data_IF_626123515690
#
_entry.id   IF_626123515690
#
_cell.length_a   1.000
_cell.length_b   1.000
_cell.length_c   1.000
_cell.angle_alpha   90.00
_cell.angle_beta   90.00
_cell.angle_gamma   90.00
#
_symmetry.space_group_name_H-M   'P 1'
#
loop_
_entity.id
_entity.type
_entity.pdbx_description
1 polymer ?
#
# COMPACT_ATOMS: atom_id res chain seq x y z
N UNK A 1 6.03 -21.62 14.97
CA UNK A 1 5.34 -20.71 14.61
C UNK A 1 6.02 -19.40 14.17
N UNK A 2 6.30 -19.07 12.42
CA UNK A 2 6.86 -17.63 12.54
C UNK A 2 6.30 -16.59 12.54
N UNK A 3 6.45 -15.54 12.63
CA UNK A 3 5.96 -13.63 12.89
C UNK A 3 6.39 -13.16 12.93
N UNK A 4 6.11 -12.06 12.04
CA UNK A 4 7.23 -10.79 11.57
C UNK A 4 6.82 -9.87 12.29
N UNK A 5 7.42 -9.09 12.85
CA UNK A 5 7.29 -7.71 13.44
C UNK A 5 8.39 -6.41 12.95
N UNK A 6 7.87 -5.27 12.71
CA UNK A 6 8.63 -4.53 11.97
C UNK A 6 9.01 -3.37 13.72
N UNK A 7 10.32 -3.22 13.34
CA UNK A 7 11.25 -2.57 14.64
C UNK A 7 12.21 -1.40 14.22
N UNK A 8 12.33 -0.19 14.43
CA UNK A 8 13.38 0.45 14.54
C UNK A 8 14.93 0.04 14.57
N UNK A 9 14.75 -1.03 15.80
CA UNK A 9 16.19 -1.64 15.79
C UNK A 9 16.41 -3.27 15.71
N UNK A 10 17.36 -4.06 15.72
CA UNK A 10 17.30 -5.46 15.68
C UNK A 10 17.08 -5.94 16.85
N UNK A 11 16.41 -6.85 17.17
CA UNK A 11 16.52 -8.00 18.52
C UNK A 11 14.93 -7.74 19.29
N UNK A 12 14.97 -8.49 20.70
CA UNK A 12 13.66 -8.54 20.64
C UNK A 12 12.86 -7.16 21.91
N UNK A 13 14.14 -6.46 22.70
CA UNK A 13 13.86 -5.69 23.11
C UNK A 13 13.68 -4.37 21.89
N UNK A 14 13.69 -4.47 20.88
CA UNK A 14 13.45 -3.47 19.55
C UNK A 14 12.42 -2.94 19.79
N UNK A 15 12.02 -1.07 19.47
CA UNK A 15 11.10 -0.61 19.82
C UNK A 15 10.29 -0.84 18.70
N UNK A 16 9.28 -1.08 18.78
CA UNK A 16 8.49 -1.03 17.32
C UNK A 16 8.17 0.28 16.66
N UNK A 17 8.41 -0.10 15.42
CA UNK A 17 8.15 0.83 14.22
C UNK A 17 6.39 1.16 13.67
N UNK A 18 6.25 1.83 13.83
CA UNK A 18 4.60 1.52 13.49
C UNK A 18 3.84 2.25 11.53
N UNK A 19 5.63 2.25 10.79
CA UNK A 19 5.93 2.49 9.29
C UNK A 19 6.23 0.95 9.07
N UNK A 20 5.37 -0.09 8.49
CA UNK A 20 5.93 -1.11 7.37
C UNK A 20 6.67 -0.90 6.26
N UNK A 21 6.17 0.15 5.51
CA UNK A 21 7.02 0.22 4.42
C UNK A 21 8.39 1.23 4.37
N UNK A 22 8.90 1.47 5.59
CA UNK A 22 9.51 2.12 5.86
C UNK A 22 10.47 1.92 7.03
N UNK A 23 10.30 0.94 7.76
CA UNK A 23 10.53 0.37 9.12
C UNK A 23 12.59 0.05 8.84
N UNK A 24 12.99 0.13 9.79
CA UNK A 24 14.49 -0.03 9.62
C UNK A 24 14.89 -1.41 9.41
N UNK A 25 14.53 -2.45 10.12
CA UNK A 25 14.30 -3.61 10.47
C UNK A 25 12.55 -4.49 10.76
N UNK A 26 12.74 -5.89 9.81
CA UNK A 26 12.19 -6.80 10.19
C UNK A 26 12.48 -7.82 11.12
N UNK A 27 12.03 -7.74 12.14
CA UNK A 27 12.08 -9.21 13.19
C UNK A 27 11.26 -10.15 13.26
N UNK A 28 11.81 -11.23 12.54
CA UNK A 28 11.21 -12.70 12.73
C UNK A 28 11.33 -13.38 14.28
N UNK A 29 10.26 -13.65 14.54
CA UNK A 29 10.31 -14.12 16.07
C UNK A 29 9.52 -15.80 15.79
N UNK A 30 10.04 -17.22 16.06
CA UNK A 30 9.41 -18.56 15.67
C UNK A 30 8.89 -18.27 17.36
N UNK A 31 7.71 -18.56 17.58
CA UNK A 31 6.87 -18.55 18.78
C UNK A 31 7.04 -20.13 19.50
N UNK A 32 7.35 -20.89 18.44
CA UNK A 32 7.43 -21.76 18.95
C UNK A 32 9.42 -22.07 19.64
N UNK A 33 9.83 -21.54 19.24
CA UNK A 33 11.55 -21.83 19.92
C UNK A 33 12.19 -20.50 20.67
N UNK A 34 11.32 -19.19 20.63
CA UNK A 34 11.40 -18.20 21.03
C UNK A 34 12.78 -17.29 20.13
N UNK A 35 13.05 -17.98 18.99
CA UNK A 35 14.43 -17.58 18.00
C UNK A 35 13.71 -16.24 17.15
N UNK A 36 14.71 -15.58 17.53
CA UNK A 36 14.74 -14.28 17.21
C UNK A 36 15.94 -13.89 15.70
N UNK A 37 15.43 -13.52 14.54
CA UNK A 37 15.88 -13.10 13.71
C UNK A 37 15.89 -11.89 13.07
N UNK A 38 16.76 -10.92 12.42
CA UNK A 38 16.42 -9.63 12.76
C UNK A 38 16.95 -8.99 10.86
N UNK A 39 16.15 -9.26 10.48
CA UNK A 39 16.26 -8.76 9.04
C UNK A 39 16.53 -7.42 8.36
N UNK A 40 17.42 -6.32 8.33
CA UNK A 40 17.77 -4.87 7.78
C UNK A 40 16.56 -4.59 6.52
N UNK A 41 16.07 -4.13 6.34
CA UNK A 41 15.16 -3.31 4.98
C UNK A 41 15.96 -2.53 4.51
N UNK A 42 16.76 -2.70 3.47
CA UNK A 42 17.72 -2.81 2.59
C UNK A 42 17.23 -1.17 1.89
N UNK A 43 15.85 -1.57 1.03
CA UNK A 43 15.03 -1.15 0.51
C UNK A 43 14.29 0.18 1.09
N UNK A 44 14.74 0.95 2.38
CA UNK A 44 13.97 2.02 3.29
C UNK A 44 14.23 2.97 2.86
N UNK A 45 15.16 3.84 1.99
CA UNK A 45 15.62 4.42 1.62
C UNK A 45 15.49 4.75 -0.08
N UNK A 46 14.56 3.67 -0.24
CA UNK A 46 14.01 4.00 -1.84
C UNK A 46 12.78 4.74 -2.20
N UNK A 47 12.89 5.86 -3.30
CA UNK A 47 11.72 6.58 -3.44
C UNK A 47 10.23 5.67 -3.84
N UNK A 48 10.31 5.20 -4.22
CA UNK A 48 9.17 4.47 -4.90
C UNK A 48 8.75 2.41 -4.17
N UNK A 49 7.91 1.94 -3.81
CA UNK A 49 7.56 0.95 -3.91
C UNK A 49 7.71 -0.17 -2.85
N UNK A 50 8.25 0.59 -1.89
CA UNK A 50 9.23 0.40 -0.71
C UNK A 50 8.85 -0.75 0.25
N UNK A 51 7.14 -0.26 0.54
CA UNK A 51 6.38 -1.45 1.14
C UNK A 51 5.85 -2.63 0.45
N UNK A 52 6.12 -2.94 -0.82
CA UNK A 52 5.93 -4.00 -1.62
C UNK A 52 6.96 -5.05 -1.69
N UNK A 53 8.15 -4.71 -1.65
CA UNK A 53 9.15 -5.06 -1.80
C UNK A 53 9.62 -5.75 -0.45
N UNK A 54 9.40 -4.98 0.94
CA UNK A 54 8.97 -5.45 2.14
C UNK A 54 8.44 -6.67 2.52
N UNK A 55 7.27 -6.83 1.71
CA UNK A 55 5.96 -7.48 1.85
C UNK A 55 6.56 -9.11 1.31
N UNK A 56 7.18 -8.64 -0.17
CA UNK A 56 7.73 -9.93 -0.70
C UNK A 56 9.32 -10.35 -0.42
N UNK A 57 9.67 -9.18 0.78
CA UNK A 57 11.08 -10.08 1.94
C UNK A 57 10.72 -11.15 2.64
N UNK A 58 9.67 -10.71 3.46
CA UNK A 58 8.46 -11.54 4.32
C UNK A 58 8.09 -12.58 3.99
N UNK A 59 7.49 -12.62 2.64
CA UNK A 59 6.79 -13.47 2.05
C UNK A 59 7.58 -14.95 1.81
N UNK A 60 9.24 -14.21 1.23
CA UNK A 60 9.76 -15.23 1.08
C UNK A 60 10.39 -16.11 2.50
N UNK A 61 10.40 -15.34 3.60
CA UNK A 61 11.11 -15.68 4.85
C UNK A 61 9.78 -16.42 5.17
N UNK A 62 8.69 -16.90 4.74
CA UNK A 62 7.86 -17.87 5.46
C UNK A 62 7.38 -17.55 6.20
N UNK A 63 7.04 -16.49 6.59
CA UNK A 63 6.51 -15.85 7.75
C UNK A 63 4.21 -16.26 7.40
N UNK A 64 4.03 -16.49 8.95
CA UNK A 64 2.58 -17.12 8.87
C UNK A 64 2.02 -15.85 9.36
N UNK A 65 2.50 -14.64 10.02
CA UNK A 65 1.71 -13.43 10.75
C UNK A 65 2.59 -12.36 10.57
N UNK A 66 1.93 -11.21 10.40
CA UNK A 66 3.05 -9.93 10.47
C UNK A 66 2.30 -9.19 11.43
N UNK A 67 2.80 -8.65 12.53
CA UNK A 67 2.42 -7.94 13.60
C UNK A 67 2.94 -6.28 13.21
N UNK A 68 2.20 -5.13 12.78
CA UNK A 68 3.07 -3.64 12.50
C UNK A 68 1.46 -2.79 13.20
N UNK A 69 2.01 -1.66 13.14
CA UNK A 69 0.58 -0.38 12.99
C UNK A 69 0.33 -0.11 12.13
N UNK A 70 0.72 0.22 10.86
CA UNK A 70 -0.18 0.96 10.15
C UNK A 70 0.61 0.25 8.43
N UNK A 71 -0.22 0.04 7.79
CA UNK A 71 -0.70 -0.87 6.13
C UNK A 71 -0.59 -0.09 5.57
N UNK A 72 -0.37 -0.12 3.64
CA UNK A 72 -1.11 0.50 2.99
C UNK A 72 -1.63 -0.17 2.38
N UNK A 73 -2.98 -0.55 1.55
CA UNK A 73 -3.95 -1.23 0.67
C UNK A 73 -3.15 -2.31 -0.28
N UNK A 74 -1.74 -1.66 -0.89
CA UNK A 74 -0.73 -2.24 -1.74
C UNK A 74 -0.39 -3.36 -1.21
N UNK A 75 -0.26 -3.12 0.16
CA UNK A 75 1.07 -4.42 0.78
C UNK A 75 0.04 -5.19 1.30
N UNK A 76 -1.62 -4.74 1.95
CA UNK A 76 -2.21 -5.96 2.62
C UNK A 76 -2.55 -6.61 1.57
N UNK A 77 -2.93 -6.32 -0.06
CA UNK A 77 -3.05 -7.04 -1.15
C UNK A 77 -2.06 -8.08 -1.25
N UNK A 78 -1.00 -8.00 -1.21
CA UNK A 78 0.58 -8.76 -1.43
C UNK A 78 0.84 -9.55 -0.05
N UNK A 79 0.45 -9.01 0.91
CA UNK A 79 0.12 -10.17 2.36
C UNK A 79 -0.49 -11.27 2.16
N UNK A 80 -1.78 -10.43 1.77
CA UNK A 80 -2.78 -11.69 1.44
C UNK A 80 -2.71 -12.80 0.24
N UNK A 81 -2.13 -12.33 -0.47
CA UNK A 81 -1.56 -13.10 -1.74
C UNK A 81 -0.57 -14.50 -1.21
N UNK A 82 -0.17 -14.06 -0.23
CA UNK A 82 0.97 -14.67 0.44
C UNK A 82 0.37 -15.59 1.49
N UNK A 83 -1.01 -15.27 1.71
CA UNK A 83 -1.58 -15.94 2.81
C UNK A 83 -0.85 -15.68 4.62
N UNK A 84 -0.42 -14.43 4.32
CA UNK A 84 -0.07 -14.01 5.83
C UNK A 84 -0.92 -13.09 6.69
N UNK A 85 -1.02 -13.45 7.86
CA UNK A 85 -2.56 -12.78 8.43
C UNK A 85 -1.58 -11.42 9.00
N UNK A 86 -2.07 -10.48 8.79
CA UNK A 86 -1.75 -8.36 9.60
C UNK A 86 -2.56 -8.94 10.73
N UNK A 87 -1.52 -8.05 11.91
CA UNK A 87 -2.13 -7.88 13.00
C UNK A 87 -2.05 -6.59 13.40
N UNK A 88 -2.88 -5.76 14.02
CA UNK A 88 -2.42 -4.23 14.32
C UNK A 88 -2.21 -4.21 15.74
N UNK A 89 -1.10 -3.77 15.72
CA UNK A 89 -0.76 -3.26 17.45
C UNK A 89 0.18 -2.31 17.16
N UNK A 90 -0.36 -1.13 18.59
CA UNK A 90 0.62 0.01 18.48
C UNK A 90 1.63 -0.05 20.11
N UNK A 91 2.80 -0.45 20.20
CA UNK A 91 3.02 -0.95 21.35
C UNK A 91 4.71 -0.58 21.66
N UNK A 92 4.99 -1.11 22.81
CA UNK A 92 6.68 -0.32 22.91
C UNK A 92 7.97 -1.35 22.44
N UNK A 93 7.63 -2.68 22.30
CA UNK A 93 9.02 -3.21 21.77
C UNK A 93 8.50 -4.67 21.49
N UNK A 94 9.48 -5.40 20.74
CA UNK A 94 9.14 -6.54 19.64
C UNK A 94 8.55 -7.91 20.98
N UNK A 95 8.65 -7.76 22.36
CA UNK A 95 8.40 -8.53 22.94
C UNK A 95 7.07 -8.65 23.41
N UNK A 96 6.78 -7.36 23.73
CA UNK A 96 5.44 -7.04 24.41
C UNK A 96 4.42 -7.35 22.53
N UNK A 97 4.69 -7.57 21.74
CA UNK A 97 3.81 -8.03 20.57
C UNK A 97 3.99 -9.11 20.37
N UNK A 98 5.19 -9.67 20.57
CA UNK A 98 4.94 -10.80 20.32
C UNK A 98 3.96 -11.85 22.18
N UNK A 99 4.13 -11.41 23.00
CA UNK A 99 3.34 -11.51 24.20
C UNK A 99 1.91 -11.59 23.95
N UNK A 100 1.58 -10.41 23.56
CA UNK A 100 -0.03 -10.18 23.38
C UNK A 100 -0.57 -10.94 21.77
N UNK A 101 0.32 -10.85 21.28
CA UNK A 101 -0.27 -12.07 19.93
C UNK A 101 -0.45 -13.49 20.73
N UNK A 102 0.84 -14.09 21.62
CA UNK A 102 0.34 -15.59 22.28
C UNK A 102 -1.26 -15.31 23.21
N UNK A 103 -1.34 -13.68 23.88
CA UNK A 103 -2.62 -13.40 24.69
C UNK A 103 -3.55 -13.86 23.50
N UNK A 104 -4.01 -13.96 22.44
CA UNK A 104 -4.44 -13.40 21.16
C UNK A 104 -5.59 -12.35 21.33
N UNK A 105 -4.49 -10.83 22.24
CA UNK A 105 -4.91 -9.46 22.13
C UNK A 105 -5.11 -8.83 21.07
N UNK A 106 -4.37 -9.60 20.12
CA UNK A 106 -4.07 -8.54 19.03
C UNK A 106 -5.58 -8.23 17.82
N UNK A 107 -5.75 -7.09 17.30
CA UNK A 107 -6.32 -6.82 16.50
C UNK A 107 -6.37 -7.40 15.16
N UNK A 108 -6.77 -9.07 14.10
CA UNK A 108 -6.36 -8.81 13.27
C UNK A 108 -6.77 -7.92 11.92
N UNK A 109 -6.26 -7.65 11.25
CA UNK A 109 -6.90 -6.86 10.13
C UNK A 109 -6.92 -7.59 8.78
N UNK A 110 -8.60 -7.39 8.35
CA UNK A 110 -8.73 -8.31 7.08
C UNK A 110 -9.41 -7.09 6.15
N UNK A 111 -8.87 -5.64 6.27
CA UNK A 111 -9.02 -4.08 5.57
C UNK A 111 -8.13 -3.47 6.24
N UNK A 112 -7.95 -2.78 4.67
CA UNK A 112 -6.39 -1.98 4.95
C UNK A 112 -6.60 -0.33 5.53
N UNK A 113 -5.96 -0.11 6.65
CA UNK A 113 -6.20 0.33 7.97
C UNK A 113 -6.07 2.22 7.29
N UNK A 114 -5.17 2.13 6.09
CA UNK A 114 -5.05 3.19 5.62
C UNK A 114 -6.35 3.40 4.71
N UNK A 115 -7.12 4.77 4.15
CA UNK A 115 -8.27 4.92 3.09
C UNK A 115 -7.10 4.67 1.81
N UNK A 116 -7.72 4.10 1.02
CA UNK A 116 -7.64 3.79 -0.58
C UNK A 116 -8.79 5.40 -0.50
N UNK A 117 -8.25 6.18 -1.33
CA UNK A 117 -8.90 7.09 -2.34
C UNK A 117 -9.89 6.60 -2.53
N UNK A 118 -11.25 6.98 -2.38
CA UNK A 118 -12.26 6.51 -2.72
C UNK A 118 -13.02 7.17 -3.48
N UNK A 119 -12.46 7.23 -4.46
CA UNK A 119 -12.34 7.73 -6.18
C UNK A 119 -13.54 6.88 -7.41
N UNK A 120 -13.96 6.12 -6.67
CA UNK A 120 -14.80 5.00 -7.38
C UNK A 120 -15.88 4.81 -6.45
N UNK A 121 -17.13 5.79 -7.10
CA UNK A 121 -18.79 5.35 -6.84
C UNK A 121 -19.22 3.78 -7.36
N UNK A 122 -19.36 3.12 -6.56
CA UNK A 122 -20.06 1.95 -6.51
C UNK A 122 -21.56 2.67 -6.36
N UNK A 123 -21.79 3.45 -6.76
CA UNK A 123 -23.19 3.67 -7.19
C UNK A 123 -24.07 2.47 -8.38
N UNK A 124 -24.19 1.17 -7.38
CA UNK A 124 -25.40 0.83 -7.97
C UNK A 124 -26.73 1.20 -7.48
N UNK A 125 -27.54 1.93 -8.40
CA UNK A 125 -28.88 2.40 -8.60
C UNK A 125 -29.39 1.64 -9.49
N UNK A 126 -30.00 0.87 -9.40
CA UNK A 126 -30.96 -0.03 -10.46
C UNK A 126 -32.34 0.81 -9.97
N UNK A 127 -32.36 1.51 -11.21
CA UNK A 127 -34.37 2.46 -11.47
C UNK A 127 -34.76 2.36 -12.52
N UNK A 128 -35.59 1.73 -12.86
CA UNK A 128 -36.69 1.50 -13.96
C UNK A 128 -37.47 3.05 -14.03
N UNK A 129 -37.44 3.11 -15.84
CA UNK A 129 -38.34 4.54 -16.14
C UNK A 129 -38.45 4.11 -17.35
N UNK A 130 -39.21 3.49 -18.04
CA UNK A 130 -40.10 3.54 -19.28
C UNK A 130 -40.24 4.83 -19.44
N UNK A 131 -39.89 5.58 -20.45
CA UNK A 131 -40.02 7.13 -20.93
C UNK A 131 -39.89 7.27 -22.49
N UNK A 132 -41.03 7.11 -23.19
CA UNK A 132 -41.27 7.47 -24.34
C UNK A 132 -41.39 8.98 -24.89
N UNK A 133 -40.26 9.50 -25.55
CA UNK A 133 -40.48 10.71 -25.74
C UNK A 133 -39.71 10.91 -27.16
N UNK A 134 -40.27 10.94 -28.46
CA UNK A 134 -39.91 11.56 -29.00
C UNK A 134 -39.32 13.13 -29.22
N UNK A 135 -38.23 13.51 -29.67
CA UNK A 135 -37.88 14.77 -29.97
C UNK A 135 -37.09 14.78 -31.27
N UNK A 136 -37.21 15.16 -32.26
CA UNK A 136 -36.76 15.23 -33.40
C UNK A 136 -35.80 16.61 -33.39
N UNK A 137 -34.81 16.90 -33.46
CA UNK A 137 -34.22 18.56 -33.49
C UNK A 137 -33.01 18.78 -33.99
N UNK A 138 -33.06 19.41 -35.07
CA UNK A 138 -32.00 19.45 -35.87
C UNK A 138 -31.38 20.90 -35.14
N UNK A 139 -30.29 20.92 -34.85
CA UNK A 139 -29.50 21.90 -34.45
C UNK A 139 -27.85 22.02 -35.16
N UNK A 140 -27.81 22.69 -35.86
CA UNK A 140 -26.27 23.29 -36.47
C UNK A 140 -25.95 24.15 -35.24
N UNK A 141 -24.27 23.89 -35.44
CA UNK A 141 -23.40 24.48 -34.41
C UNK A 141 -21.81 24.14 -34.76
N UNK A 142 -21.26 25.31 -35.93
CA UNK A 142 -20.25 25.52 -36.29
C UNK A 142 -18.59 25.86 -35.15
N UNK A 143 -17.83 25.51 -35.01
CA UNK A 143 -16.75 25.91 -34.20
C UNK A 143 -15.45 25.14 -34.48
N UNK A 144 -14.78 24.85 -36.22
CA UNK A 144 -13.37 23.62 -35.95
C UNK A 144 -12.80 24.79 -36.81
N UNK A 145 -11.27 24.99 -36.33
CA UNK A 145 -10.61 25.41 -37.43
C UNK A 145 -9.64 26.62 -36.92
N UNK A 146 -8.48 26.14 -35.90
CA UNK A 146 -7.56 26.72 -35.61
C UNK A 146 -6.54 26.73 -36.57
N UNK A 147 -5.70 28.26 -36.88
CA UNK A 147 -4.07 27.75 -36.94
C UNK A 147 -4.03 29.24 -38.48
N UNK A 148 -3.78 30.62 -38.00
CA UNK A 148 -3.22 31.01 -39.64
C UNK A 148 -1.81 31.38 -38.22
N UNK A 149 -0.70 30.79 -39.11
CA UNK A 149 0.67 31.16 -38.18
C UNK A 149 1.87 30.52 -39.65
N UNK A 150 1.69 31.04 -40.57
CA UNK A 150 3.13 31.25 -41.59
C UNK A 150 4.33 32.00 -41.54
N UNK A 151 5.16 32.52 -40.04
CA UNK A 151 5.44 33.33 -39.87
C UNK A 151 6.88 33.40 -41.18
N UNK A 152 6.89 34.14 -42.21
CA UNK A 152 8.29 34.05 -43.24
C UNK A 152 9.36 34.69 -42.10
N UNK A 153 10.63 34.36 -42.55
CA UNK A 153 12.08 35.34 -42.00
C UNK A 153 12.76 34.50 -42.34
N UNK A 154 13.38 34.41 -44.07
CA UNK A 154 14.80 34.20 -44.12
C UNK A 154 15.19 35.23 -44.10
N UNK A 155 15.82 36.42 -43.65
CA UNK A 155 16.61 37.42 -44.36
C UNK A 155 18.74 36.92 -44.32
N UNK A 156 19.15 37.07 -45.22
CA UNK A 156 20.49 36.34 -45.54
C UNK A 156 21.49 37.52 -44.96
N UNK A 157 22.84 37.26 -44.84
CA UNK A 157 24.13 37.51 -45.09
C UNK A 157 25.23 37.37 -44.54
N UNK A 158 26.09 37.22 -45.55
CA UNK A 158 27.31 36.54 -45.23
C UNK A 158 28.17 35.49 -44.81
N UNK A 159 29.10 34.61 -45.87
CA UNK A 159 30.51 35.55 -45.94
C UNK A 159 30.71 34.01 -47.47
#
# INVERSE_FOLDING_TARGET
MKICITASASGLDAPLDPRFGRCSFFVIVDVDSMNENSISNINAGDSGGVGIQAAQTIAQSGVSALITGNIGPNVLQTLTAANIEVYQQQGRTVRDAVDKFKLGELTKISSPTRPVHAGMGRGRGMGGGFGSGRCQGQGAGKGGGQGSGIGGGKGGRGQ
#
